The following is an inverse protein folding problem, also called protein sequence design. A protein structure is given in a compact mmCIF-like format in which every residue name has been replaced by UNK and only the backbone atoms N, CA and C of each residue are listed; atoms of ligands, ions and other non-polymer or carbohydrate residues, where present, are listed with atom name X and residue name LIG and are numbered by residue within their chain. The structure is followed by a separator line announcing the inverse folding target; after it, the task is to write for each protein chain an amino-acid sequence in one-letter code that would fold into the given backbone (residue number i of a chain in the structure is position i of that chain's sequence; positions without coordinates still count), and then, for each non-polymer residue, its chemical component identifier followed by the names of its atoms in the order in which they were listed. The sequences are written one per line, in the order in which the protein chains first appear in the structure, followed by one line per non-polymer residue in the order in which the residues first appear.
data_IF_117024697712
#
_entry.id   IF_117024697712
#
_cell.length_a   1.000
_cell.length_b   1.000
_cell.length_c   1.000
_cell.angle_alpha   90.00
_cell.angle_beta   90.00
_cell.angle_gamma   90.00
#
_symmetry.space_group_name_H-M   'P 1'
#
loop_
_entity.id
_entity.type
_entity.pdbx_description
1 polymer ?
#
# COMPACT_ATOMS: atom_id res chain seq x y z
N UNK A 1 -19.81 -13.75 -17.69
CA UNK A 1 -19.16 -13.50 -17.00
C UNK A 1 -19.64 -12.95 -16.16
N UNK A 2 -19.47 -13.01 -14.81
CA UNK A 2 -19.64 -12.41 -13.34
C UNK A 2 -19.02 -11.04 -12.85
N UNK A 3 -19.23 -9.93 -13.04
CA UNK A 3 -18.70 -8.71 -13.19
C UNK A 3 -17.96 -8.58 -11.70
N UNK A 4 -18.71 -9.17 -10.39
CA UNK A 4 -18.65 -9.54 -9.23
C UNK A 4 -17.26 -9.89 -8.96
N UNK A 5 -16.66 -11.44 -9.32
CA UNK A 5 -16.18 -11.75 -9.50
C UNK A 5 -14.26 -11.05 -9.52
N UNK A 6 -14.56 -10.44 -10.47
CA UNK A 6 -13.34 -9.69 -11.52
C UNK A 6 -13.05 -8.32 -10.52
N UNK A 7 -14.41 -7.36 -9.84
CA UNK A 7 -14.10 -6.60 -8.85
C UNK A 7 -13.02 -6.78 -7.51
N UNK A 8 -14.11 -8.14 -6.86
CA UNK A 8 -13.63 -8.93 -5.98
C UNK A 8 -11.59 -8.75 -6.04
N UNK A 9 -11.40 -9.46 -7.13
CA UNK A 9 -10.14 -9.78 -7.54
C UNK A 9 -9.40 -9.06 -7.45
N UNK A 10 -9.47 -8.20 -8.48
CA UNK A 10 -9.04 -6.60 -8.42
C UNK A 10 -8.92 -5.99 -7.27
N UNK A 11 -9.98 -5.57 -6.53
CA UNK A 11 -9.76 -5.37 -4.40
C UNK A 11 -8.69 -5.99 -4.38
N UNK A 12 -8.80 -7.49 -3.75
CA UNK A 12 -7.44 -7.90 -3.37
C UNK A 12 -6.19 -7.51 -4.03
N UNK A 13 -6.51 -7.81 -5.19
CA UNK A 13 -4.71 -7.05 -5.63
C UNK A 13 -4.07 -5.96 -4.97
N UNK A 14 -5.08 -4.95 -5.37
CA UNK A 14 -4.87 -3.29 -5.02
C UNK A 14 -4.79 -3.43 -3.53
N UNK A 15 -5.42 -4.31 -2.42
CA UNK A 15 -4.98 -4.15 -1.07
C UNK A 15 -3.62 -4.89 -0.59
N UNK A 16 -3.57 -6.09 -1.50
CA UNK A 16 -2.14 -6.39 -1.59
C UNK A 16 -1.31 -7.23 -2.26
N UNK A 17 -0.75 -6.94 -3.07
CA UNK A 17 -0.59 -7.28 -4.48
C UNK A 17 0.70 -8.62 -4.51
N UNK A 18 1.15 -8.58 -3.57
CA UNK A 18 2.23 -9.99 -3.28
C UNK A 18 1.48 -10.81 -2.86
N UNK A 19 0.15 -11.38 -2.73
CA UNK A 19 -0.60 -12.38 -2.31
C UNK A 19 -0.52 -13.06 -4.26
N UNK A 20 -0.11 -12.24 -5.23
CA UNK A 20 -0.70 -12.80 -6.46
C UNK A 20 0.94 -13.11 -6.77
N UNK A 21 1.08 -14.64 -7.24
CA UNK A 21 2.94 -15.00 -7.76
C UNK A 21 3.25 -13.53 -8.75
N UNK A 22 4.39 -13.31 -8.86
CA UNK A 22 4.32 -12.80 -10.48
C UNK A 22 4.93 -13.54 -10.72
N UNK A 23 5.10 -14.03 -11.84
CA UNK A 23 6.14 -14.92 -13.15
C UNK A 23 7.70 -14.91 -12.62
N UNK A 24 7.74 -13.98 -11.80
CA UNK A 24 9.04 -14.02 -11.49
C UNK A 24 9.69 -14.73 -10.04
N UNK A 25 8.81 -15.29 -9.95
CA UNK A 25 9.06 -16.24 -8.16
C UNK A 25 9.16 -17.75 -8.86
N UNK A 26 9.98 -18.44 -9.97
CA UNK A 26 10.35 -19.76 -10.27
C UNK A 26 11.13 -20.81 -9.35
N UNK A 27 11.68 -19.51 -8.48
CA UNK A 27 12.56 -20.31 -7.51
C UNK A 27 12.52 -20.21 -5.72
N UNK A 28 11.24 -20.35 -5.59
CA UNK A 28 10.74 -20.63 -4.06
C UNK A 28 9.34 -20.63 -3.85
N UNK A 29 9.19 -21.75 -3.27
CA UNK A 29 7.64 -22.08 -2.75
C UNK A 29 7.07 -21.00 -2.52
N UNK A 30 5.19 -21.11 -2.55
CA UNK A 30 4.63 -20.57 -1.78
C UNK A 30 4.88 -20.11 -0.25
N UNK A 31 5.54 -19.63 -0.16
CA UNK A 31 5.94 -18.90 1.47
C UNK A 31 5.37 -17.34 2.01
N UNK A 32 4.51 -17.26 2.38
CA UNK A 32 4.04 -15.72 2.52
C UNK A 32 5.58 -14.64 2.75
N UNK A 33 5.57 -14.34 1.54
CA UNK A 33 6.94 -13.37 1.10
C UNK A 33 6.64 -12.80 2.58
N UNK A 34 8.35 -12.00 2.91
CA UNK A 34 8.34 -10.59 4.06
C UNK A 34 7.43 -9.76 3.58
N UNK A 35 7.10 -9.39 1.96
CA UNK A 35 7.02 -8.13 1.53
C UNK A 35 5.38 -8.34 1.42
N UNK A 36 4.86 -9.63 1.51
CA UNK A 36 3.00 -9.68 1.64
C UNK A 36 2.86 -9.37 3.44
N UNK A 37 3.70 -10.10 4.13
CA UNK A 37 3.35 -9.62 5.50
C UNK A 37 3.96 -8.65 5.93
N UNK A 38 4.62 -7.63 5.20
CA UNK A 38 5.16 -6.21 5.80
C UNK A 38 4.03 -5.31 4.96
N UNK A 39 3.21 -5.51 3.74
CA UNK A 39 2.04 -4.94 2.93
C UNK A 39 1.01 -5.01 4.29
N UNK A 40 0.60 -5.95 4.33
CA UNK A 40 -0.49 -6.50 5.26
C UNK A 40 -0.10 -5.25 6.50
N UNK A 41 0.95 -5.75 7.20
CA UNK A 41 1.09 -4.63 8.45
C UNK A 41 1.06 -2.86 8.61
N UNK A 42 2.04 -2.39 7.08
CA UNK A 42 1.51 -1.60 6.36
C UNK A 42 0.44 -0.90 6.12
N UNK A 43 -0.60 -1.64 5.89
CA UNK A 43 -2.12 -1.36 5.62
C UNK A 43 -2.74 -1.16 7.35
N UNK A 44 -2.53 -2.29 7.78
CA UNK A 44 -3.27 -1.96 9.38
C UNK A 44 -2.79 -0.85 10.11
N UNK A 45 -1.51 -0.28 10.18
CA UNK A 45 -0.50 0.77 10.43
C UNK A 45 -1.63 1.70 10.17
N UNK A 46 -1.54 2.23 8.75
CA UNK A 46 -1.72 3.38 8.16
C UNK A 46 -3.24 3.62 8.49
N UNK A 47 -3.73 2.24 8.37
CA UNK A 47 -5.48 2.18 8.67
C UNK A 47 -5.94 2.86 10.33
N UNK A 48 -5.17 2.06 11.36
CA UNK A 48 -5.07 2.20 12.50
C UNK A 48 -5.30 3.65 12.86
N UNK A 49 -3.58 4.13 12.57
CA UNK A 49 -3.22 5.68 12.61
C UNK A 49 -4.10 6.82 12.10
N UNK A 50 -5.46 6.41 10.83
CA UNK A 50 -5.97 7.05 10.49
C UNK A 50 -7.38 6.91 11.13
N UNK A 51 -7.90 6.01 11.98
CA UNK A 51 -8.92 5.94 12.69
C UNK A 51 -8.85 6.63 14.04
N UNK A 52 -7.60 7.09 14.19
CA UNK A 52 -7.07 8.22 15.57
C UNK A 52 -8.13 9.33 14.79
N UNK A 53 -8.05 10.35 15.65
CA UNK A 53 -8.39 11.76 15.48
C UNK A 53 -7.65 12.64 15.10
N UNK A 54 -7.94 13.40 14.68
CA UNK A 54 -7.22 14.12 13.62
C UNK A 54 -5.77 15.03 14.44
N UNK A 55 -6.68 15.22 15.55
CA UNK A 55 -5.85 16.14 16.98
C UNK A 55 -4.57 14.83 17.45
N UNK A 56 -4.89 13.69 17.42
CA UNK A 56 -3.68 12.72 18.11
C UNK A 56 -2.83 12.19 17.15
N UNK A 57 -2.93 12.69 16.01
CA UNK A 57 -1.85 11.65 14.69
C UNK A 57 -0.95 12.50 14.90
N UNK A 58 0.27 12.46 15.47
CA UNK A 58 1.58 12.53 16.19
C UNK A 58 2.34 11.50 15.63
N UNK A 59 3.65 12.06 15.36
CA UNK A 59 5.00 11.27 15.13
C UNK A 59 5.05 10.25 15.69
N UNK A 60 5.25 11.06 17.44
CA UNK A 60 5.00 9.67 18.65
C UNK A 60 4.03 8.77 18.46
N UNK A 61 2.84 9.13 18.45
CA UNK A 61 1.62 8.32 18.06
C UNK A 61 1.99 7.10 17.20
N UNK A 62 2.74 7.66 16.08
CA UNK A 62 2.86 6.91 14.86
C UNK A 62 3.94 5.83 14.71
N UNK A 63 5.18 7.24 15.75
CA UNK A 63 6.30 5.45 15.99
C UNK A 63 5.99 4.33 17.26
N UNK A 64 4.99 4.71 18.13
CA UNK A 64 4.53 3.73 18.95
C UNK A 64 3.70 2.75 18.48
N UNK A 65 3.10 3.00 17.48
CA UNK A 65 2.35 2.07 16.71
C UNK A 65 3.08 0.87 16.14
N UNK A 66 4.35 1.25 15.15
CA UNK A 66 5.20 1.09 14.22
C UNK A 66 6.07 0.16 15.13
N UNK A 67 6.53 1.07 16.62
CA UNK A 67 7.33 -0.03 17.57
C UNK A 67 6.46 -1.57 17.74
N UNK A 68 5.21 -1.04 18.46
CA UNK A 68 3.96 -2.24 18.65
C UNK A 68 4.38 -2.94 17.57
N UNK A 69 3.70 -3.25 16.61
CA UNK A 69 4.00 -3.89 15.59
C UNK A 69 5.20 -4.69 14.66
N UNK A 70 6.38 -4.24 15.41
CA UNK A 70 7.63 -4.99 14.79
C UNK A 70 7.62 -5.68 16.06
N UNK A 71 7.51 -5.16 17.04
CA UNK A 71 7.37 -6.31 18.40
C UNK A 71 6.63 -8.38 18.38
N UNK A 72 5.88 -7.68 17.54
CA UNK A 72 5.13 -8.82 17.23
C UNK A 72 5.25 -9.54 15.49
N UNK A 73 6.00 -9.69 14.97
CA UNK A 73 6.31 -9.19 13.43
C UNK A 73 7.67 -10.76 13.19
N UNK A 74 6.46 -11.48 12.63
CA UNK A 74 7.71 -12.95 12.26
C UNK A 74 9.03 -12.68 11.50
N UNK A 75 10.12 -13.06 12.47
CA UNK A 75 11.48 -12.62 12.13
C UNK A 75 11.91 -13.53 11.04
N UNK A 76 11.29 -14.87 11.30
CA UNK A 76 11.82 -15.95 9.87
C UNK A 76 11.41 -15.77 9.13
N UNK A 77 10.59 -14.72 8.32
CA UNK A 77 10.40 -14.14 7.25
C UNK A 77 11.45 -13.93 6.07
N UNK A 78 12.19 -12.77 7.26
CA UNK A 78 13.71 -12.57 6.30
C UNK A 78 14.37 -13.10 6.22
N UNK A 79 15.29 -12.93 5.17
CA UNK A 79 16.69 -13.44 4.76
C UNK A 79 17.50 -13.30 6.31
N UNK A 80 18.06 -12.69 6.94
CA UNK A 80 18.36 -12.53 8.37
C UNK A 80 17.92 -11.81 9.32
N UNK A 81 18.54 -11.61 10.52
CA UNK A 81 18.14 -10.60 11.20
C UNK A 81 18.44 -9.05 10.94
N UNK A 82 19.75 -9.27 10.56
CA UNK A 82 19.76 -7.48 9.68
C UNK A 82 19.11 -7.13 9.16
N UNK A 83 18.65 -8.13 7.71
CA UNK A 83 17.55 -7.42 6.77
C UNK A 83 16.60 -7.26 7.67
N UNK A 84 15.74 -8.09 8.37
CA UNK A 84 14.78 -7.38 9.55
C UNK A 84 15.04 -6.20 9.97
N UNK A 85 15.82 -6.00 10.65
CA UNK A 85 16.14 -4.50 11.38
C UNK A 85 16.47 -3.59 10.60
N UNK A 86 17.17 -3.45 9.02
CA UNK A 86 17.05 -2.35 8.36
C UNK A 86 15.99 -2.17 7.26
N UNK A 87 15.08 -3.16 7.12
CA UNK A 87 13.51 -3.06 6.70
C UNK A 87 12.70 -2.34 7.35
N UNK A 88 12.52 -2.61 8.57
CA UNK A 88 11.92 -2.40 9.65
C UNK A 88 12.49 -0.53 10.47
N UNK A 89 13.47 -0.32 10.36
CA UNK A 89 13.79 0.88 10.54
C UNK A 89 14.17 1.77 9.43
N UNK A 90 13.84 1.37 7.92
CA UNK A 90 13.26 2.08 6.88
C UNK A 90 12.03 2.62 6.48
N UNK A 91 11.37 1.16 7.10
CA UNK A 91 9.95 1.46 6.62
C UNK A 91 9.09 2.88 7.76
N UNK A 92 10.26 2.57 9.33
CA UNK A 92 9.82 3.46 10.12
C UNK A 92 9.70 4.93 9.37
N UNK A 93 11.63 5.09 9.37
CA UNK A 93 11.85 6.31 8.93
C UNK A 93 10.80 6.79 7.68
N UNK A 94 10.79 6.20 6.64
CA UNK A 94 10.16 6.68 5.51
C UNK A 94 8.21 7.40 6.00
N UNK A 95 7.40 6.23 6.75
CA UNK A 95 6.50 5.95 7.06
C UNK A 95 5.96 7.49 8.08
N UNK A 96 6.98 7.80 9.20
CA UNK A 96 6.93 8.73 10.18
C UNK A 96 6.99 10.03 8.97
N UNK A 97 7.82 10.19 8.44
CA UNK A 97 8.26 11.29 6.71
C UNK A 97 6.51 11.32 6.33
N UNK A 98 6.31 10.29 5.81
CA UNK A 98 5.05 9.99 5.01
C UNK A 98 3.92 10.87 5.81
N UNK A 99 3.40 10.37 6.46
CA UNK A 99 2.14 10.49 7.30
C UNK A 99 2.14 12.21 7.87
N UNK A 100 3.52 12.39 8.37
CA UNK A 100 3.71 13.68 8.91
C UNK A 100 3.58 14.70 8.20
N UNK A 101 3.47 14.54 6.85
CA UNK A 101 3.86 15.48 6.03
C UNK A 101 2.17 15.53 5.46
N UNK A 102 1.70 14.80 5.27
CA UNK A 102 0.10 14.42 4.92
C UNK A 102 -1.04 14.68 5.79
N UNK A 103 -0.41 15.01 6.80
CA UNK A 103 -1.46 15.56 8.34
C UNK A 103 -3.17 15.81 7.20
N UNK A 104 -3.32 16.66 6.76
CA UNK A 104 -4.51 17.21 6.56
C UNK A 104 -5.51 16.65 5.32
N UNK A 105 -4.52 15.58 4.50
CA UNK A 105 -5.79 14.44 4.25
C UNK A 105 -6.53 13.85 4.97
N UNK A 106 -7.79 13.12 4.40
CA UNK A 106 -8.90 12.37 4.55
C UNK A 106 -7.84 10.82 3.84
N UNK A 107 -7.83 9.83 5.08
CA UNK A 107 -7.26 8.58 4.50
C UNK A 107 -6.24 8.11 2.89
N UNK A 108 -5.79 9.37 2.75
CA UNK A 108 -5.42 9.13 1.49
C UNK A 108 -4.85 7.67 0.65
N UNK A 109 -4.43 6.57 1.90
CA UNK A 109 -3.28 5.63 1.20
C UNK A 109 -4.42 4.36 1.17
N UNK A 110 -5.45 4.26 1.79
CA UNK A 110 -6.08 3.02 1.71
C UNK A 110 -7.54 2.58 1.41
N UNK A 111 -8.07 4.11 1.16
CA UNK A 111 -9.58 3.46 0.56
C UNK A 111 -9.71 2.94 -0.89
N UNK A 112 -9.45 1.78 -1.21
CA UNK A 112 -9.98 1.39 -2.12
C UNK A 112 -11.27 1.14 -2.27
N UNK A 113 -12.17 0.96 -0.85
CA UNK A 113 -13.27 0.95 -0.46
C UNK A 113 -14.07 2.27 -1.10
N UNK A 114 -13.26 3.52 -0.55
CA UNK A 114 -13.80 5.06 -0.98
C UNK A 114 -13.18 5.99 -1.62
N UNK A 115 -13.37 6.10 -3.01
CA UNK A 115 -12.71 6.62 -3.45
C UNK A 115 -11.96 8.38 -3.28
N UNK A 116 -10.91 9.10 -3.05
CA UNK A 116 -10.80 9.72 -2.81
C UNK A 116 -11.09 10.72 -3.89
N UNK A 117 -11.66 11.97 -3.70
CA UNK A 117 -11.97 12.85 -4.61
C UNK A 117 -11.70 14.15 -5.04
N UNK A 118 -10.28 14.12 -5.84
CA UNK A 118 -9.92 15.82 -5.55
C UNK A 118 -10.52 16.94 -6.64
N UNK A 119 -11.42 17.63 -6.40
CA UNK A 119 -12.01 18.35 -7.38
C UNK A 119 -12.95 17.43 -7.96
N UNK A 120 -13.81 16.51 -7.71
CA UNK A 120 -14.68 15.70 -8.60
C UNK A 120 -14.37 14.82 -9.09
N UNK A 121 -12.48 14.65 -9.14
CA UNK A 121 -12.18 13.05 -10.15
C UNK A 121 -11.83 12.54 -9.02
N UNK A 122 -11.82 11.15 -9.24
CA UNK A 122 -11.16 9.97 -8.62
C UNK A 122 -9.46 10.10 -8.92
N UNK A 123 -8.77 9.82 -6.92
CA UNK A 123 -7.39 9.94 -7.37
C UNK A 123 -7.34 8.63 -6.53
N UNK A 124 -6.51 7.80 -6.63
CA UNK A 124 -5.79 6.52 -6.01
C UNK A 124 -4.38 6.75 -5.28
N UNK A 125 -4.61 7.06 -4.26
CA UNK A 125 -2.80 7.17 -3.61
C UNK A 125 -2.61 5.46 -3.11
N UNK A 126 -1.64 4.67 -3.16
CA UNK A 126 -1.63 3.53 -1.90
C UNK A 126 -0.20 3.87 -1.71
N UNK A 127 0.30 2.97 -0.90
CA UNK A 127 1.49 2.94 0.19
C UNK A 127 1.91 1.35 -0.05
N UNK A 128 3.19 1.68 -1.60
CA UNK A 128 3.29 -0.04 -1.16
C UNK A 128 4.72 -0.61 -1.04
N UNK A 129 5.28 -2.06 -1.04
CA UNK A 129 6.56 -2.28 -0.58
C UNK A 129 7.56 -3.12 -2.02
N UNK A 130 8.58 -2.06 -1.71
CA UNK A 130 9.70 -2.85 -2.91
C UNK A 130 8.67 -2.60 -4.67
N UNK A 131 8.56 -1.81 -4.67
CA UNK A 131 7.82 -1.59 -5.96
C UNK A 131 8.78 -1.44 -7.42
N UNK A 132 8.67 -1.76 -8.48
CA UNK A 132 9.15 -2.08 -9.22
C UNK A 132 8.65 -1.57 -10.26
N UNK A 133 8.78 -1.13 -11.81
CA UNK A 133 7.64 -1.16 -12.80
C UNK A 133 6.98 -1.86 -13.45
N UNK A 134 7.12 -3.00 -13.18
CA UNK A 134 6.47 -4.60 -13.66
C UNK A 134 4.51 -4.24 -12.62
N UNK A 135 5.21 -4.61 -11.33
CA UNK A 135 4.28 -3.99 -10.30
C UNK A 135 4.02 -2.76 -10.32
N UNK A 136 4.13 -1.77 -10.53
CA UNK A 136 3.61 -0.23 -11.21
C UNK A 136 2.53 -0.58 -12.14
N UNK A 137 2.92 -1.21 -13.11
CA UNK A 137 1.99 -1.16 -14.39
C UNK A 137 1.24 -1.70 -14.11
N UNK A 138 1.18 -3.12 -13.90
CA UNK A 138 0.08 -4.37 -13.23
C UNK A 138 -1.08 -3.52 -12.44
N UNK A 139 -0.64 -2.69 -11.30
CA UNK A 139 -1.22 -1.91 -10.31
C UNK A 139 -2.22 -0.75 -10.81
N UNK A 140 -1.36 0.00 -11.92
CA UNK A 140 -2.68 1.00 -12.77
C UNK A 140 -3.52 0.30 -13.35
N UNK A 141 -3.26 -0.97 -13.99
CA UNK A 141 -4.31 -1.64 -14.72
C UNK A 141 -5.06 -2.16 -14.18
N UNK A 142 -5.25 -2.79 -12.76
CA UNK A 142 -5.71 -3.00 -12.02
C UNK A 142 -6.78 -2.36 -11.29
N UNK A 143 -6.15 -1.02 -11.11
CA UNK A 143 -6.85 -0.21 -10.30
C UNK A 143 -8.03 0.67 -11.51
N UNK A 144 -7.09 1.36 -12.59
CA UNK A 144 -8.12 1.39 -13.67
C UNK A 144 -9.06 0.25 -14.12
N UNK A 145 -9.58 -0.97 -14.21
CA UNK A 145 -10.33 -1.83 -14.27
C UNK A 145 -11.28 -1.95 -13.15
N UNK A 146 -10.74 -1.61 -11.45
CA UNK A 146 -11.54 -1.27 -10.65
C UNK A 146 -12.23 -0.70 -10.47
N UNK A 147 -12.00 1.22 -10.74
CA UNK A 147 -12.12 2.08 -10.87
C UNK A 147 -13.31 2.10 -11.55
N UNK A 148 -13.17 1.60 -12.81
CA UNK A 148 -13.98 1.40 -13.84
C UNK A 148 -15.58 0.55 -13.91
N UNK A 149 -14.76 -0.57 -13.35
CA UNK A 149 -16.11 -1.61 -12.66
C UNK A 149 -16.79 -1.21 -11.76
N UNK A 150 -16.18 -0.23 -10.71
CA UNK A 150 -16.83 0.20 -9.12
C UNK A 150 -17.75 1.21 -9.35
N UNK A 151 -17.32 2.40 -10.35
CA UNK A 151 -17.37 3.91 -9.97
C UNK A 151 -17.76 4.32 -11.51
N UNK A 152 -17.68 3.50 -12.56
CA UNK A 152 -17.73 4.20 -13.89
C UNK A 152 -16.84 5.03 -14.35
N UNK A 153 -16.24 5.15 -13.85
CA UNK A 153 -14.67 6.23 -13.83
C UNK A 153 -13.57 5.81 -14.15
N UNK A 154 -12.54 6.33 -15.06
CA UNK A 154 -11.32 6.20 -14.92
C UNK A 154 -10.55 7.18 -14.08
N UNK A 155 -9.77 6.79 -12.86
CA UNK A 155 -8.99 7.79 -12.16
C UNK A 155 -8.07 8.46 -12.46
N UNK A 156 -8.10 9.72 -12.48
CA UNK A 156 -7.19 10.64 -12.70
C UNK A 156 -5.76 10.85 -12.92
N UNK A 157 -5.58 10.46 -11.51
CA UNK A 157 -4.05 9.76 -11.04
C UNK A 157 -3.81 8.79 -10.03
N UNK A 158 -3.08 7.89 -10.48
CA UNK A 158 -3.09 6.56 -9.65
C UNK A 158 -1.83 7.36 -9.22
N UNK A 159 -0.95 7.16 -8.24
CA UNK A 159 -0.27 7.21 -6.95
C UNK A 159 0.40 6.40 -5.96
N UNK A 160 1.32 5.87 -6.21
CA UNK A 160 1.74 4.71 -4.98
C UNK A 160 3.37 4.83 -4.96
N UNK A 161 3.48 5.26 -3.50
CA UNK A 161 4.75 5.43 -2.80
C UNK A 161 5.49 4.33 -2.61
N UNK A 162 6.84 3.88 -2.87
CA UNK A 162 7.26 2.68 -2.38
C UNK A 162 7.90 2.95 -1.08
N UNK A 163 7.88 2.46 -0.35
CA UNK A 163 7.94 2.82 1.24
C UNK A 163 9.48 2.54 1.71
N UNK A 164 9.88 1.63 0.75
CA UNK A 164 11.55 0.75 0.93
C UNK A 164 12.20 2.09 0.09
N UNK A 165 11.83 2.13 -1.37
CA UNK A 165 12.66 2.98 -2.07
C UNK A 165 12.46 4.59 -1.44
N UNK A 166 11.90 4.90 -0.60
CA UNK A 166 11.20 6.50 -0.65
C UNK A 166 10.86 7.07 -2.03
N UNK A 167 10.44 5.81 -2.48
CA UNK A 167 10.26 6.53 -4.49
C UNK A 167 8.77 6.49 -4.60
N UNK A 168 8.69 7.84 -5.18
CA UNK A 168 6.81 8.10 -5.41
C UNK A 168 6.59 7.87 -7.29
N UNK A 169 5.70 6.91 -8.04
CA UNK A 169 5.35 6.59 -8.96
C UNK A 169 4.02 6.81 -9.37
N UNK A 170 3.77 7.87 -10.63
CA UNK A 170 2.67 8.34 -10.59
C UNK A 170 2.36 7.94 -12.33
N UNK A 171 1.07 7.93 -12.25
CA UNK A 171 0.37 7.10 -13.43
C UNK A 171 -0.65 8.66 -13.78
N UNK A 172 -0.94 9.28 -14.95
CA UNK A 172 -2.35 10.04 -15.56
C UNK A 172 -2.87 8.86 -16.28
N UNK A 173 -3.90 8.07 -16.57
CA UNK A 173 -4.55 7.55 -17.49
C UNK A 173 -4.88 8.35 -18.81
N UNK A 174 -5.21 9.64 -18.29
CA UNK A 174 -6.00 10.65 -19.24
C UNK A 174 -5.32 11.42 -20.37
N UNK A 175 -3.79 11.38 -20.00
CA UNK A 175 -2.82 12.06 -20.48
C UNK A 175 -1.74 11.32 -21.81
#
# INVERSE_FOLDING_TARGET
MNNNHTIEECYSFLACPYRFPQEKQIHNTVKDSWQQALQNSINDIIETFYRITYEERTSLRLFALLSQNWENFDRSLFLSQQHFILVCATVTDHLLKLLTTVKEKKNPFLNLSEPTFEKGEVVIEKVLVDVDEELFSAYCQTAMTYSYNAYKCIPKRIEVFDILNAKRYVHYPGL
#
